data_IF_022854578187
#
_entry.id   IF_022854578187
#
_cell.length_a   1.000
_cell.length_b   1.000
_cell.length_c   1.000
_cell.angle_alpha   90.00
_cell.angle_beta   90.00
_cell.angle_gamma   90.00
#
_symmetry.space_group_name_H-M   'P 1'
#
loop_
_entity.id
_entity.type
_entity.pdbx_description
1 polymer ?
#
# COMPACT_ATOMS: atom_id res chain seq x y z
N UNK A 1 -3.42 -8.14 -4.55
CA UNK A 1 -4.49 -9.03 -3.99
C UNK A 1 -4.33 -9.03 -2.52
N UNK A 2 -4.19 -8.02 -2.14
CA UNK A 2 -3.99 -7.61 -0.20
C UNK A 2 -4.56 -6.52 0.43
N UNK A 3 -5.76 -6.54 -0.71
CA UNK A 3 -6.39 -4.71 -0.52
C UNK A 3 -7.36 -5.01 0.91
N UNK A 4 -7.64 -4.55 1.79
CA UNK A 4 -8.61 -3.76 3.21
C UNK A 4 -9.04 -2.67 2.62
N UNK A 5 -10.27 -2.53 3.48
CA UNK A 5 -11.27 -1.37 3.58
C UNK A 5 -11.80 -1.61 4.64
N UNK A 6 -12.01 -0.28 5.18
CA UNK A 6 -13.17 -0.18 6.39
C UNK A 6 -14.63 -0.11 5.94
N UNK A 7 -15.08 -0.58 6.71
CA UNK A 7 -17.00 -0.62 6.56
C UNK A 7 -16.92 0.56 6.52
N UNK A 8 -17.58 1.13 5.60
CA UNK A 8 -18.50 2.25 5.58
C UNK A 8 -20.42 2.13 5.71
N UNK A 9 -20.39 3.02 6.19
CA UNK A 9 -22.32 3.31 7.16
C UNK A 9 -23.08 2.63 5.75
N UNK A 10 -22.88 2.66 4.26
CA UNK A 10 -23.69 2.04 3.56
C UNK A 10 -23.66 0.51 3.73
N UNK A 11 -22.64 -0.06 4.19
CA UNK A 11 -23.18 -1.36 4.48
C UNK A 11 -23.51 -1.85 5.85
N UNK A 12 -25.20 -2.87 5.88
CA UNK A 12 -25.67 -3.32 6.47
C UNK A 12 -24.83 -4.04 7.98
N UNK A 13 -23.75 -3.50 8.66
CA UNK A 13 -22.61 -4.19 9.94
C UNK A 13 -21.98 -3.32 10.26
N UNK A 14 -21.75 -3.53 11.26
CA UNK A 14 -20.50 -2.79 12.05
C UNK A 14 -19.57 -2.03 11.73
N UNK A 15 -20.10 -0.63 11.98
CA UNK A 15 -18.29 0.00 11.33
C UNK A 15 -17.39 -0.33 11.88
N UNK A 16 -16.29 -0.06 11.26
CA UNK A 16 -14.98 0.02 11.88
C UNK A 16 -14.44 -1.32 11.71
N UNK A 17 -15.05 -2.25 10.74
CA UNK A 17 -14.41 -3.67 10.33
C UNK A 17 -13.54 -3.82 8.96
N UNK A 18 -12.08 -4.15 9.59
CA UNK A 18 -11.63 -4.28 7.87
C UNK A 18 -12.46 -5.04 7.07
N UNK A 19 -12.75 -5.05 5.78
CA UNK A 19 -13.13 -5.73 5.19
C UNK A 19 -12.31 -5.99 4.05
N UNK A 20 -11.83 -7.59 3.89
CA UNK A 20 -10.89 -8.44 2.39
C UNK A 20 -11.88 -7.75 1.16
N UNK A 21 -11.00 -7.17 0.60
CA UNK A 21 -11.74 -6.80 -0.88
C UNK A 21 -10.44 -7.27 -2.49
N UNK A 22 -10.46 -8.34 -2.29
CA UNK A 22 -9.34 -8.80 -3.66
C UNK A 22 -9.30 -7.52 -5.08
N UNK A 23 -8.41 -6.54 -5.33
CA UNK A 23 -8.45 -5.91 -6.37
C UNK A 23 -9.73 -4.90 -6.28
N UNK A 24 -10.57 -4.66 -5.31
CA UNK A 24 -11.51 -3.62 -5.28
C UNK A 24 -12.51 -4.60 -6.31
N UNK A 25 -12.83 -6.06 -6.65
CA UNK A 25 -13.43 -6.73 -7.30
C UNK A 25 -14.28 -7.73 -6.58
N UNK A 26 -13.71 -7.97 -5.45
CA UNK A 26 -14.54 -9.64 -5.11
C UNK A 26 -15.98 -9.66 -5.33
N UNK A 27 -16.04 -9.20 -4.91
CA UNK A 27 -18.08 -9.72 -5.05
C UNK A 27 -18.51 -9.88 -6.43
N UNK A 28 -18.06 -9.68 -7.64
CA UNK A 28 -18.03 -9.68 -8.94
C UNK A 28 -17.29 -10.80 -9.43
N UNK A 29 -16.20 -11.52 -8.88
CA UNK A 29 -15.51 -12.12 -9.46
C UNK A 29 -16.28 -13.80 -9.69
N UNK A 30 -16.20 -14.06 -11.39
CA UNK A 30 -16.93 -15.60 -11.92
C UNK A 30 -15.78 -16.44 -11.63
N UNK A 31 -14.78 -16.76 -11.20
CA UNK A 31 -13.68 -17.21 -10.80
C UNK A 31 -13.39 -17.25 -9.43
N UNK A 32 -12.67 -18.77 -9.21
CA UNK A 32 -12.10 -19.10 -8.13
C UNK A 32 -10.80 -18.01 -7.68
N UNK A 33 -10.68 -17.32 -6.75
CA UNK A 33 -9.49 -16.52 -6.10
C UNK A 33 -8.19 -16.98 -6.67
N UNK A 34 -8.13 -18.27 -6.53
CA UNK A 34 -6.39 -18.92 -7.18
C UNK A 34 -6.31 -18.83 -8.38
N UNK A 35 -7.07 -19.01 -9.20
CA UNK A 35 -7.15 -18.88 -10.66
C UNK A 35 -7.54 -17.34 -11.28
N UNK A 36 -8.20 -16.44 -10.61
CA UNK A 36 -8.06 -14.89 -10.62
C UNK A 36 -6.62 -14.41 -10.52
N UNK A 37 -5.96 -14.70 -9.45
CA UNK A 37 -4.93 -14.29 -9.13
C UNK A 37 -3.46 -14.85 -10.31
N UNK A 38 -3.57 -15.76 -10.90
CA UNK A 38 -2.95 -16.97 -11.34
C UNK A 38 -2.98 -16.14 -12.84
N UNK A 39 -4.27 -15.77 -13.54
CA UNK A 39 -4.54 -15.05 -14.55
C UNK A 39 -3.53 -13.63 -14.50
N UNK A 40 -3.94 -12.72 -13.57
CA UNK A 40 -2.92 -11.81 -13.55
C UNK A 40 -1.43 -12.25 -13.31
N UNK A 41 -0.55 -13.07 -12.93
CA UNK A 41 0.59 -13.27 -13.27
C UNK A 41 0.80 -13.78 -14.59
N UNK A 42 -0.08 -14.32 -15.41
CA UNK A 42 0.44 -15.22 -16.81
C UNK A 42 0.00 -13.87 -17.56
N UNK A 43 -0.78 -12.89 -17.01
CA UNK A 43 -0.73 -11.64 -18.36
C UNK A 43 0.35 -10.73 -18.05
N UNK A 44 0.82 -10.78 -16.90
CA UNK A 44 2.54 -9.78 -17.23
C UNK A 44 4.06 -10.57 -17.92
N UNK A 45 3.42 -11.60 -18.07
CA UNK A 45 4.29 -12.06 -18.58
C UNK A 45 4.83 -12.17 -20.15
N UNK A 46 3.95 -11.94 -21.22
CA UNK A 46 3.69 -11.30 -22.11
C UNK A 46 3.72 -10.17 -22.23
N UNK A 47 3.83 -9.18 -21.31
CA UNK A 47 3.88 -7.73 -21.27
C UNK A 47 5.92 -6.85 -21.57
N UNK A 48 6.09 -6.60 -22.52
CA UNK A 48 7.19 -5.81 -22.95
C UNK A 48 7.36 -4.64 -22.09
N UNK A 49 6.89 -3.87 -21.31
CA UNK A 49 6.50 -2.95 -20.40
C UNK A 49 5.34 -3.11 -19.39
N UNK A 50 5.53 -3.88 -18.13
CA UNK A 50 4.72 -3.87 -17.33
C UNK A 50 4.52 -2.46 -17.15
N UNK A 51 3.17 -1.77 -16.59
CA UNK A 51 2.70 -0.65 -16.02
C UNK A 51 2.85 -0.99 -14.58
N UNK A 52 3.36 -0.09 -13.53
CA UNK A 52 3.84 0.31 -12.24
C UNK A 52 2.54 0.20 -11.83
N UNK A 53 2.02 -0.17 -10.58
CA UNK A 53 1.21 -0.64 -9.83
C UNK A 53 1.47 0.12 -8.18
N UNK A 54 0.24 0.98 -8.06
CA UNK A 54 0.59 2.02 -6.74
C UNK A 54 -0.79 1.55 -6.05
N UNK A 55 -0.51 1.64 -4.58
CA UNK A 55 -1.50 1.85 -3.09
C UNK A 55 -1.15 3.14 -2.61
N UNK A 56 -2.39 3.70 -2.24
CA UNK A 56 -2.59 4.71 -2.10
C UNK A 56 -3.70 4.44 -0.60
N UNK A 57 -3.58 5.45 0.28
CA UNK A 57 -4.64 5.45 1.33
C UNK A 57 -4.62 6.70 1.78
N UNK A 58 -5.81 6.96 1.71
CA UNK A 58 -6.46 9.13 1.57
C UNK A 58 -6.74 9.06 3.23
N UNK A 59 -6.81 7.56 3.35
CA UNK A 59 -8.02 7.78 4.72
C UNK A 59 -6.88 7.75 6.11
N UNK A 60 -5.66 7.69 5.71
CA UNK A 60 -4.77 7.38 7.08
C UNK A 60 -4.61 8.38 8.27
N UNK A 61 -5.42 8.22 9.36
CA UNK A 61 -5.69 8.83 10.32
C UNK A 61 -4.35 8.71 11.65
N UNK A 62 -3.95 10.05 12.31
CA UNK A 62 -3.03 10.37 13.09
C UNK A 62 -3.44 9.62 14.56
N UNK A 63 -2.81 10.17 15.54
CA UNK A 63 -3.42 9.59 16.59
C UNK A 63 -4.35 10.04 17.48
N UNK A 64 -4.34 11.45 17.16
CA UNK A 64 -5.74 12.39 17.12
C UNK A 64 -7.28 12.15 16.30
N UNK A 65 -6.81 10.78 16.04
CA UNK A 65 -8.05 10.59 14.62
C UNK A 65 -8.48 11.19 13.55
N UNK A 66 -7.55 12.41 13.19
CA UNK A 66 -7.49 13.51 12.63
C UNK A 66 -6.48 12.61 11.11
N UNK A 67 -7.12 13.27 9.66
CA UNK A 67 -7.01 12.61 8.80
C UNK A 67 -5.63 13.27 8.59
N UNK A 68 -4.38 12.12 8.27
CA UNK A 68 -3.15 12.92 7.86
C UNK A 68 -3.14 13.51 6.37
N UNK A 69 -4.06 13.22 5.73
CA UNK A 69 -4.32 13.63 3.66
C UNK A 69 -5.54 14.85 3.74
N UNK A 70 -4.64 15.79 3.26
CA UNK A 70 -5.97 16.98 2.24
C UNK A 70 -6.40 16.24 0.98
N UNK A 71 -7.95 16.85 0.88
CA UNK A 71 -8.98 16.59 -0.15
C UNK A 71 -8.11 16.34 -1.45
N UNK A 72 -7.02 17.65 -1.76
CA UNK A 72 -6.47 17.92 -2.95
C UNK A 72 -4.95 17.34 -3.09
N UNK A 73 -4.86 16.58 -2.03
CA UNK A 73 -3.64 16.17 -2.05
C UNK A 73 -3.12 14.84 -3.51
N UNK A 74 -4.34 14.57 -3.51
CA UNK A 74 -4.13 13.49 -4.28
C UNK A 74 -3.88 13.86 -5.85
N UNK A 75 -3.63 15.11 -5.98
CA UNK A 75 -3.27 15.69 -7.25
C UNK A 75 -1.99 15.87 -7.06
N UNK A 76 -1.24 16.00 -6.01
CA UNK A 76 0.09 15.68 -5.91
C UNK A 76 0.44 14.21 -6.14
N UNK A 77 -0.10 13.39 -5.39
CA UNK A 77 0.06 11.63 -5.93
C UNK A 77 -0.09 11.26 -7.00
N UNK A 78 -0.84 11.92 -7.80
CA UNK A 78 -1.25 11.35 -9.31
C UNK A 78 -0.07 12.12 -9.67
N UNK A 79 0.87 13.22 -10.00
CA UNK A 79 1.75 13.90 -10.42
C UNK A 79 3.10 13.29 -10.13
N UNK A 80 3.20 12.56 -8.87
CA UNK A 80 4.25 11.97 -8.46
C UNK A 80 4.36 10.70 -8.79
N UNK A 81 3.36 9.91 -9.50
CA UNK A 81 2.73 8.57 -9.98
C UNK A 81 3.05 8.73 -11.07
N UNK A 82 2.74 9.80 -12.04
CA UNK A 82 3.60 10.34 -13.30
C UNK A 82 4.62 10.44 -13.40
N UNK A 83 5.50 11.00 -12.83
CA UNK A 83 6.93 11.13 -12.99
C UNK A 83 7.84 9.52 -12.99
N UNK A 84 6.83 8.86 -11.87
CA UNK A 84 7.79 7.18 -11.95
C UNK A 84 7.41 6.66 -12.47
N UNK A 85 6.49 6.51 -13.17
CA UNK A 85 5.86 5.87 -15.02
C UNK A 85 7.10 5.92 -15.64
N UNK A 86 7.20 7.53 -15.76
CA UNK A 86 8.72 8.30 -16.96
C UNK A 86 9.87 8.00 -16.05
N UNK A 87 10.12 7.78 -15.07
CA UNK A 87 11.26 7.13 -14.59
C UNK A 87 11.89 8.95 -14.20
N UNK A 88 11.64 9.84 -14.05
CA UNK A 88 11.66 11.15 -14.23
C UNK A 88 12.12 11.64 -12.68
N UNK A 89 11.80 10.65 -11.46
CA UNK A 89 12.42 11.10 -10.23
C UNK A 89 12.80 9.20 -9.48
N UNK A 90 13.41 9.49 -8.11
CA UNK A 90 13.62 8.11 -7.76
C UNK A 90 12.76 7.69 -6.73
N UNK A 91 12.83 6.88 -5.96
CA UNK A 91 12.25 6.71 -4.57
C UNK A 91 12.59 5.95 -3.87
N UNK A 92 12.73 5.36 -2.65
CA UNK A 92 13.19 5.50 -1.68
C UNK A 92 12.54 3.64 -1.33
N UNK A 93 13.12 2.44 -1.28
CA UNK A 93 13.29 1.31 -1.16
C UNK A 93 12.85 0.91 -0.10
N UNK A 94 11.54 0.13 0.08
CA UNK A 94 10.71 -0.16 1.71
C UNK A 94 10.23 -1.39 2.03
N UNK A 95 9.86 -2.49 3.02
CA UNK A 95 9.99 -3.46 2.98
C UNK A 95 8.09 -3.78 1.91
N UNK A 96 7.70 -2.39 1.96
CA UNK A 96 6.36 -2.37 1.75
C UNK A 96 6.58 -1.79 -0.13
N UNK A 97 7.61 -1.53 -0.73
CA UNK A 97 7.11 -1.18 -2.08
C UNK A 97 7.92 0.77 -1.82
N UNK A 98 7.75 0.89 -2.58
CA UNK A 98 8.62 2.58 -2.67
C UNK A 98 8.35 3.93 -2.29
N UNK A 99 8.39 4.57 -1.51
CA UNK A 99 8.22 5.57 -0.91
C UNK A 99 8.71 6.59 -1.86
N UNK A 100 7.90 8.08 -2.17
CA UNK A 100 8.64 9.53 -2.68
C UNK A 100 9.43 9.80 -0.94
N UNK A 101 10.24 10.11 -2.02
CA UNK A 101 11.44 11.19 -0.93
C UNK A 101 10.60 12.67 -0.51
N UNK A 102 11.27 13.11 0.67
CA UNK A 102 10.48 14.25 0.90
C UNK A 102 10.76 15.33 0.18
N UNK A 103 11.76 15.61 -0.17
CA UNK A 103 12.37 16.73 -1.07
C UNK A 103 11.54 16.95 -2.65
N UNK A 104 11.09 15.95 -3.07
CA UNK A 104 10.31 15.70 -4.22
C UNK A 104 9.08 16.03 -3.95
N UNK A 105 8.51 15.67 -2.91
CA UNK A 105 6.95 15.88 -2.43
C UNK A 105 6.79 17.23 -2.02
N UNK A 106 8.05 18.29 -1.72
CA UNK A 106 7.69 19.52 -0.90
C UNK A 106 8.23 19.95 -2.44
N UNK A 107 8.76 19.87 -3.39
CA UNK A 107 8.66 20.71 -4.55
C UNK A 107 7.05 20.94 -5.42
N UNK A 108 6.81 19.04 -5.57
CA UNK A 108 5.81 19.09 -6.13
C UNK A 108 4.71 19.72 -5.18
N UNK A 109 4.37 19.62 -4.35
CA UNK A 109 3.16 20.49 -3.52
C UNK A 109 3.33 22.01 -3.56
N UNK A 110 4.40 22.22 -3.66
CA UNK A 110 4.82 23.59 -3.98
C UNK A 110 3.87 24.09 -5.63
N UNK A 111 3.98 23.16 -6.55
CA UNK A 111 4.08 23.17 -8.17
C UNK A 111 2.81 23.02 -8.33
N UNK A 112 2.23 22.24 -7.91
CA UNK A 112 0.74 21.85 -7.64
C UNK A 112 -0.47 22.28 -6.95
N UNK A 113 -0.18 22.07 -5.78
CA UNK A 113 -1.25 23.01 -4.83
C UNK A 113 -0.83 24.59 -4.48
N UNK A 114 0.51 25.28 -5.01
CA UNK A 114 1.14 26.46 -4.27
C UNK A 114 1.17 26.48 -2.88
N UNK A 115 1.72 25.58 -2.27
CA UNK A 115 1.29 25.18 -1.15
C UNK A 115 3.27 24.72 -0.18
N UNK A 116 3.10 24.95 0.90
CA UNK A 116 4.47 24.49 1.94
C UNK A 116 4.13 22.95 2.11
N UNK A 117 4.88 21.98 2.52
CA UNK A 117 4.77 20.52 2.72
C UNK A 117 5.76 20.40 3.86
N UNK A 118 5.58 20.74 5.23
CA UNK A 118 5.99 20.57 6.16
C UNK A 118 6.39 19.12 6.43
N UNK A 119 8.09 18.70 6.68
CA UNK A 119 8.76 17.70 7.42
C UNK A 119 7.75 17.06 8.14
N UNK A 120 7.69 17.59 8.83
CA UNK A 120 6.62 16.68 10.20
C UNK A 120 5.40 15.80 9.46
N UNK A 121 4.56 16.63 8.23
CA UNK A 121 3.49 16.23 7.51
C UNK A 121 3.88 14.93 6.75
N UNK A 122 5.29 14.84 5.80
CA UNK A 122 5.64 13.75 5.69
C UNK A 122 5.77 12.58 6.46
N UNK A 123 6.70 12.73 7.36
CA UNK A 123 7.08 11.83 8.57
C UNK A 123 5.59 11.45 9.40
N UNK A 124 4.54 12.06 9.28
CA UNK A 124 3.44 11.47 10.05
C UNK A 124 2.98 10.33 8.38
N UNK A 125 3.02 10.86 7.07
CA UNK A 125 2.25 10.11 6.12
C UNK A 125 2.87 8.71 5.55
N UNK A 126 4.09 8.73 6.10
CA UNK A 126 5.12 7.63 5.06
C UNK A 126 5.79 7.15 6.04
N UNK A 127 5.75 7.25 7.95
CA UNK A 127 6.34 6.00 8.30
C UNK A 127 5.61 4.67 8.41
N UNK A 128 6.60 3.61 8.38
CA UNK A 128 6.61 2.86 8.12
C UNK A 128 5.87 2.46 9.70
N UNK A 129 4.80 1.84 9.54
CA UNK A 129 4.43 1.03 10.46
C UNK A 129 4.48 -0.69 11.01
N UNK A 130 5.36 -0.70 11.85
CA UNK A 130 5.95 -2.46 11.27
C UNK A 130 4.49 -3.38 11.55
N UNK A 131 4.69 -3.11 13.30
CA UNK A 131 3.42 -4.52 13.73
C UNK A 131 2.24 -4.40 13.12
N UNK A 132 1.72 -3.15 12.29
CA UNK A 132 0.35 -3.36 11.41
C UNK A 132 0.34 -3.67 10.24
N UNK A 133 1.55 -3.72 9.90
CA UNK A 133 1.98 -4.59 8.37
C UNK A 133 2.27 -5.59 8.35
N UNK A 134 2.82 -5.77 9.58
CA UNK A 134 2.66 -7.86 10.13
C UNK A 134 1.60 -8.27 10.32
N UNK A 135 0.65 -7.75 10.93
CA UNK A 135 -0.78 -7.52 10.79
C UNK A 135 -1.53 -7.99 10.09
N UNK A 136 -1.49 -7.15 9.57
CA UNK A 136 -1.87 -7.05 7.97
C UNK A 136 -1.74 -8.47 7.17
N UNK A 137 -0.33 -9.00 7.13
CA UNK A 137 0.16 -9.97 6.54
C UNK A 137 -0.49 -11.24 6.86
N UNK A 138 -0.34 -11.43 8.15
CA UNK A 138 -1.12 -12.42 8.75
C UNK A 138 -2.44 -12.91 8.38
N UNK A 139 -3.05 -12.08 8.88
CA UNK A 139 -4.43 -11.60 8.42
C UNK A 139 -4.91 -11.92 7.04
N UNK A 140 -3.93 -11.71 5.87
CA UNK A 140 -4.55 -11.90 4.54
C UNK A 140 -3.75 -13.38 4.16
N UNK A 141 -2.57 -13.82 5.03
CA UNK A 141 -2.27 -15.30 4.65
C UNK A 141 -3.40 -16.16 5.04
N UNK A 142 -4.23 -16.57 6.28
CA UNK A 142 -5.20 -16.20 6.97
C UNK A 142 -6.47 -16.90 6.23
N UNK A 143 -6.58 -15.37 5.51
CA UNK A 143 -7.87 -15.30 4.74
C UNK A 143 -7.83 -16.24 3.21
N UNK A 144 -6.56 -16.36 2.51
CA UNK A 144 -6.32 -16.83 1.64
C UNK A 144 -5.96 -18.69 1.98
N UNK A 145 -5.40 -18.84 2.94
CA UNK A 145 -5.55 -20.26 3.35
C UNK A 145 -6.80 -20.67 3.53
N UNK A 146 -7.87 -20.30 4.31
CA UNK A 146 -9.19 -20.51 4.81
C UNK A 146 -9.92 -20.48 3.39
N UNK A 147 -10.06 -19.25 2.28
CA UNK A 147 -10.99 -19.72 1.35
C UNK A 147 -10.57 -20.03 0.27
N UNK A 148 -9.28 -20.39 0.02
CA UNK A 148 -9.02 -20.83 -1.05
C UNK A 148 -8.18 -21.92 -0.61
N UNK A 149 -8.17 -23.13 -1.71
CA UNK A 149 -7.30 -23.61 -1.89
C UNK A 149 -6.27 -23.77 -3.16
N UNK A 150 -6.28 -22.94 -3.88
CA UNK A 150 -5.65 -22.79 -5.62
C UNK A 150 -4.90 -21.29 -5.36
N UNK A 151 -4.85 -20.89 -4.32
CA UNK A 151 -3.84 -19.68 -4.39
C UNK A 151 -1.93 -19.82 -4.82
N UNK A 152 -1.92 -19.11 -5.35
CA UNK A 152 -0.59 -19.50 -6.28
C UNK A 152 0.56 -19.46 -5.22
N UNK A 153 1.50 -20.22 -5.06
CA UNK A 153 2.54 -20.43 -4.17
C UNK A 153 3.47 -18.92 -3.76
N UNK A 154 3.77 -18.44 -5.13
CA UNK A 154 4.52 -17.37 -5.15
C UNK A 154 3.80 -16.22 -4.07
N UNK A 155 2.72 -16.28 -4.44
CA UNK A 155 1.44 -14.92 -3.19
C UNK A 155 1.89 -15.21 -1.87
N UNK A 156 2.15 -16.44 -1.15
CA UNK A 156 2.55 -16.80 -0.17
C UNK A 156 3.80 -16.46 0.33
N UNK A 157 4.79 -16.68 -0.82
CA UNK A 157 6.51 -16.31 -0.89
C UNK A 157 6.84 -15.41 -0.19
N UNK A 158 6.39 -14.11 -1.81
CA UNK A 158 6.05 -12.78 -1.59
C UNK A 158 6.02 -12.05 -0.01
N UNK A 159 4.99 -12.53 0.58
CA UNK A 159 4.14 -11.90 1.69
C UNK A 159 4.73 -12.66 3.11
N UNK A 160 5.42 -13.59 2.53
CA UNK A 160 6.62 -14.44 3.89
C UNK A 160 8.08 -13.17 3.73
N UNK A 161 8.63 -13.27 2.59
CA UNK A 161 9.54 -13.09 2.60
C UNK A 161 9.23 -11.18 2.83
N UNK A 162 8.39 -10.64 2.45
CA UNK A 162 8.20 -9.21 3.10
C UNK A 162 7.76 -9.43 4.53
N UNK A 163 7.16 -10.04 5.22
CA UNK A 163 7.24 -10.01 6.69
C UNK A 163 8.64 -10.54 7.32
N UNK A 164 9.73 -11.24 6.48
CA UNK A 164 10.77 -11.47 7.05
C UNK A 164 11.68 -10.30 7.35
N UNK A 165 11.83 -9.23 5.97
CA UNK A 165 12.22 -7.97 6.49
C UNK A 165 11.55 -6.54 6.88
N UNK A 166 10.34 -6.96 7.69
CA UNK A 166 9.75 -6.44 8.43
C UNK A 166 10.72 -6.81 9.88
N UNK A 167 10.39 -7.56 9.91
CA UNK A 167 11.37 -8.18 11.01
C UNK A 167 12.76 -7.99 11.35
N UNK A 168 12.90 -8.14 10.53
CA UNK A 168 15.10 -7.65 10.57
C UNK A 168 14.79 -5.88 10.77
N UNK A 169 13.99 -4.99 10.02
CA UNK A 169 13.85 -3.59 10.50
C UNK A 169 13.34 -3.27 11.47
N UNK A 170 12.32 -3.97 12.07
CA UNK A 170 12.01 -3.92 13.22
C UNK A 170 13.18 -4.39 14.29
N UNK A 171 13.94 -5.17 14.35
CA UNK A 171 15.08 -5.33 15.21
C UNK A 171 16.18 -4.25 15.80
N UNK A 172 16.33 -3.91 14.11
CA UNK A 172 17.27 -2.38 13.80
C UNK A 172 16.70 -1.40 14.51
N UNK A 173 15.38 -0.76 13.84
CA UNK A 173 15.45 0.24 14.33
C UNK A 173 13.75 0.31 15.17
N UNK A 174 13.21 -0.25 15.29
CA UNK A 174 12.02 -0.28 16.56
C UNK A 174 10.37 -0.46 15.38
N UNK A 175 9.15 -0.20 16.28
CA UNK A 175 8.45 -0.67 15.72
C UNK A 175 7.70 0.34 14.41
N UNK A 176 8.10 1.76 14.72
CA UNK A 176 7.64 2.40 13.44
C UNK A 176 9.45 3.21 13.39
N UNK A 177 9.48 3.27 11.91
CA UNK A 177 10.02 3.64 11.38
C UNK A 177 10.14 4.68 10.42
N UNK A 178 10.94 5.89 10.22
CA UNK A 178 10.71 7.23 9.58
C UNK A 178 11.21 6.72 7.73
N UNK A 179 11.06 7.33 6.94
CA UNK A 179 11.24 6.81 5.56
C UNK A 179 12.81 7.46 5.38
N UNK A 180 13.11 8.37 6.19
CA UNK A 180 14.67 8.28 6.21
C UNK A 180 15.99 7.49 6.94
N UNK A 181 15.52 6.49 7.22
CA UNK A 181 16.22 5.82 7.45
C UNK A 181 16.45 4.39 6.75
N UNK A 182 16.05 4.43 5.61
CA UNK A 182 16.13 3.58 4.37
C UNK A 182 17.26 3.99 3.49
#
# INVERSE_FOLDING_TARGET
SSLESETTAATLGKGGVRKFNLMANLDFLSLPIGKYIQNHLDFVKDLEKPPLIFGVNYFLKGQNSNYLTGMQYKRVWLKWMELRVHNDIEAIKTPIGFFPRYQDLKKLFKEVLNRDYPEEDYRKQFTLRIPENIAKIERIVEIYKTKTADSPDIFFKLLQEQKQWLEKIKVQYGDYVAPTLF
#
